data_IF_293680694411
#
_entry.id   IF_293680694411
#
_cell.length_a   1.000
_cell.length_b   1.000
_cell.length_c   1.000
_cell.angle_alpha   90.00
_cell.angle_beta   90.00
_cell.angle_gamma   90.00
#
_symmetry.space_group_name_H-M   'P 1'
#
loop_
_entity.id
_entity.type
_entity.pdbx_description
1 polymer ?
#
# COMPACT_ATOMS: atom_id res chain seq x y z
N UNK A 1 15.73 -5.10 6.69
CA UNK A 1 14.64 -5.23 5.95
C UNK A 1 14.43 -3.72 5.97
N UNK A 2 14.31 -2.63 5.42
CA UNK A 2 13.96 -1.24 5.34
C UNK A 2 12.32 -1.06 5.78
N UNK A 3 12.45 -0.20 6.98
CA UNK A 3 10.51 0.08 7.25
C UNK A 3 10.80 1.74 6.67
N UNK A 4 10.04 1.77 5.78
CA UNK A 4 9.40 3.23 5.14
C UNK A 4 7.84 3.66 5.59
N UNK A 5 7.50 4.46 6.29
CA UNK A 5 6.12 4.75 6.35
C UNK A 5 5.51 5.47 5.19
N UNK A 6 4.12 4.26 5.04
CA UNK A 6 3.27 4.76 3.96
C UNK A 6 2.03 5.40 3.89
N UNK A 7 1.93 6.79 3.37
CA UNK A 7 0.44 7.71 3.98
C UNK A 7 -0.18 7.84 2.42
N UNK A 8 -1.64 7.55 3.00
CA UNK A 8 -2.56 7.85 1.93
C UNK A 8 -3.08 8.89 1.85
N UNK A 9 -3.69 10.01 1.43
CA UNK A 9 -5.05 10.71 1.92
C UNK A 9 -6.14 10.59 0.49
N UNK A 10 -6.77 9.93 1.14
CA UNK A 10 -8.39 9.52 -0.17
C UNK A 10 -9.57 10.10 0.62
N UNK A 11 -9.57 11.34 0.41
CA UNK A 11 -10.58 12.24 0.58
C UNK A 11 -12.03 11.92 -0.01
N UNK A 12 -12.11 11.14 -0.95
CA UNK A 12 -13.49 10.72 -1.67
C UNK A 12 -14.15 9.07 -0.74
N UNK A 13 -13.68 8.93 -0.01
CA UNK A 13 -13.66 7.50 1.15
C UNK A 13 -14.95 7.98 1.98
N UNK A 14 -16.33 6.81 2.25
CA UNK A 14 -16.81 7.42 3.03
C UNK A 14 -16.39 7.07 4.28
N UNK A 15 -16.84 7.82 5.60
CA UNK A 15 -16.73 7.89 7.13
C UNK A 15 -16.57 6.38 7.79
N UNK A 16 -16.85 5.48 7.06
CA UNK A 16 -17.58 4.02 7.45
C UNK A 16 -16.24 3.49 7.35
N UNK A 17 -15.00 3.99 6.45
CA UNK A 17 -13.61 2.84 5.77
C UNK A 17 -13.12 3.56 6.98
N UNK A 18 -12.61 2.81 7.92
CA UNK A 18 -11.51 2.65 8.99
C UNK A 18 -10.31 1.88 8.70
N UNK A 19 -10.15 1.65 7.70
CA UNK A 19 -8.96 0.75 6.81
C UNK A 19 -8.61 0.74 5.69
N UNK A 20 -7.79 0.57 4.75
CA UNK A 20 -7.37 0.26 3.44
C UNK A 20 -6.48 -1.25 3.57
N UNK A 21 -6.56 -1.90 2.87
CA UNK A 21 -5.28 -2.83 2.50
C UNK A 21 -4.82 -2.64 1.26
N UNK A 22 -3.24 -2.45 1.42
CA UNK A 22 -2.89 -2.24 0.71
C UNK A 22 -1.67 -3.88 -0.14
N UNK A 23 -1.56 -4.08 -1.33
CA UNK A 23 -1.76 -5.35 -1.46
C UNK A 23 -0.13 -5.13 -2.91
N UNK A 24 0.69 -5.68 -2.34
CA UNK A 24 1.81 -5.27 -3.36
C UNK A 24 2.75 -6.60 -3.88
N UNK A 25 3.17 -6.35 -5.14
CA UNK A 25 3.69 -7.48 -5.73
C UNK A 25 5.09 -7.22 -6.37
N UNK A 26 6.30 -8.30 -6.39
CA UNK A 26 7.68 -7.66 -6.70
C UNK A 26 7.17 -7.94 -8.00
N UNK A 27 7.55 -6.85 -9.22
CA UNK A 27 7.40 -7.03 -10.24
C UNK A 27 8.70 -7.52 -11.25
N UNK A 28 9.76 -7.51 -10.86
CA UNK A 28 11.12 -8.30 -11.31
C UNK A 28 11.51 -9.77 -10.25
N UNK A 29 11.03 -9.69 -9.10
CA UNK A 29 10.88 -11.06 -8.51
C UNK A 29 9.62 -11.63 -7.94
N UNK A 30 9.30 -12.86 -8.31
CA UNK A 30 8.13 -13.30 -7.51
C UNK A 30 8.39 -13.54 -6.25
N UNK A 31 8.66 -12.53 -5.72
CA UNK A 31 8.54 -13.36 -3.82
C UNK A 31 6.97 -13.10 -2.91
N UNK A 32 6.05 -13.51 -4.05
CA UNK A 32 4.62 -13.20 -3.04
C UNK A 32 3.67 -11.95 -2.95
N UNK A 33 2.87 -11.62 -2.76
CA UNK A 33 2.33 -10.57 -2.07
C UNK A 33 2.29 -10.46 -0.68
N UNK A 34 2.91 -9.19 -0.67
CA UNK A 34 3.24 -8.40 0.49
C UNK A 34 1.76 -7.56 0.65
N UNK A 35 1.29 -8.19 1.81
CA UNK A 35 -0.24 -7.51 2.57
C UNK A 35 -0.08 -6.66 3.53
N UNK A 36 -0.61 -5.17 3.95
CA UNK A 36 -0.49 -3.92 4.91
C UNK A 36 -1.70 -3.51 5.13
N UNK A 37 -2.41 -3.22 6.40
CA UNK A 37 -3.28 -2.51 6.65
C UNK A 37 -2.86 -0.98 6.64
N UNK A 38 -3.25 -0.65 6.42
CA UNK A 38 -3.34 1.00 6.09
C UNK A 38 -4.57 1.41 7.20
N UNK A 39 -4.26 2.40 8.31
CA UNK A 39 -5.50 2.40 9.40
C UNK A 39 -5.53 3.92 9.18
N UNK A 40 -6.75 4.68 9.17
CA UNK A 40 -7.50 6.08 9.49
C UNK A 40 -6.74 6.71 10.22
N UNK A 41 -5.97 7.71 9.98
CA UNK A 41 -5.50 8.49 10.88
C UNK A 41 -6.47 9.87 10.67
N UNK A 42 -5.78 11.03 11.47
CA UNK A 42 -6.72 12.02 11.13
C UNK A 42 -6.60 12.35 10.01
N UNK A 43 -7.37 13.69 9.17
CA UNK A 43 -7.70 14.01 8.45
C UNK A 43 -7.84 13.18 6.53
N UNK A 44 -8.69 12.12 6.98
CA UNK A 44 -8.85 11.03 6.10
C UNK A 44 -7.37 10.40 5.46
N UNK A 45 -6.46 10.61 6.04
CA UNK A 45 -5.05 10.23 5.63
C UNK A 45 -5.02 8.84 6.18
N UNK A 46 -4.59 7.91 5.54
CA UNK A 46 -3.94 6.50 6.04
C UNK A 46 -2.97 6.20 5.74
N UNK A 47 -2.39 5.41 7.24
CA UNK A 47 -1.05 5.27 7.43
C UNK A 47 -0.80 3.73 7.63
N UNK A 48 0.29 3.62 6.97
CA UNK A 48 1.00 2.20 7.80
C UNK A 48 2.69 1.86 7.73
N UNK A 49 3.43 0.92 8.29
CA UNK A 49 4.82 1.03 8.16
C UNK A 49 4.88 0.02 7.14
N UNK A 50 5.35 0.28 6.04
CA UNK A 50 5.90 -0.36 4.73
C UNK A 50 6.95 -0.98 5.00
N UNK A 51 7.00 -2.16 5.34
CA UNK A 51 8.34 -2.72 5.56
C UNK A 51 8.96 -4.20 4.52
N UNK A 52 9.68 -3.25 3.39
CA UNK A 52 10.02 -4.38 2.35
C UNK A 52 11.35 -4.86 2.56
N UNK A 53 11.50 -5.88 2.05
CA UNK A 53 13.07 -6.46 1.75
C UNK A 53 13.95 -5.44 1.27
N UNK A 54 15.52 -5.45 1.78
CA UNK A 54 16.25 -4.61 1.15
C UNK A 54 16.70 -5.21 -0.08
N UNK A 55 16.52 -4.59 -1.19
CA UNK A 55 16.91 -4.57 -2.42
C UNK A 55 18.19 -5.07 -2.63
N UNK A 56 19.23 -6.44 -2.96
CA UNK A 56 20.17 -6.57 -3.03
C UNK A 56 20.70 -6.21 -4.94
N UNK A 57 20.24 -5.93 -5.69
CA UNK A 57 19.77 -5.55 -7.42
C UNK A 57 19.72 -4.03 -6.93
N UNK A 58 20.05 -3.32 -8.49
CA UNK A 58 20.27 -2.07 -8.41
C UNK A 58 19.05 -0.90 -8.35
N UNK A 59 17.79 -1.83 -8.83
CA UNK A 59 16.77 -1.15 -8.41
C UNK A 59 15.23 -2.66 -7.99
N UNK A 60 14.01 -2.35 -7.45
CA UNK A 60 13.33 -3.21 -7.23
C UNK A 60 11.95 -2.66 -7.05
N UNK A 61 10.99 -3.34 -8.03
CA UNK A 61 9.70 -2.38 -7.78
C UNK A 61 8.69 -3.25 -8.02
N UNK A 62 7.54 -2.61 -6.96
CA UNK A 62 6.78 -2.82 -6.26
C UNK A 62 5.13 -2.41 -6.60
N UNK A 63 4.46 -3.45 -7.54
CA UNK A 63 2.99 -3.34 -8.13
C UNK A 63 1.89 -3.74 -7.38
N UNK A 64 1.21 -3.01 -7.47
CA UNK A 64 -0.09 -3.18 -6.91
C UNK A 64 -1.34 -2.56 -6.25
N UNK A 65 -2.37 -2.64 -5.81
CA UNK A 65 -3.57 -1.41 -5.32
C UNK A 65 -3.69 -1.52 -3.91
N UNK A 66 -4.47 -0.96 -3.91
CA UNK A 66 -5.03 -0.07 -2.58
C UNK A 66 -6.62 -0.43 -2.10
N UNK A 67 -6.90 -0.96 -1.82
CA UNK A 67 -8.48 -1.00 -1.78
C UNK A 67 -9.14 -1.01 -0.31
N UNK A 68 -10.03 -0.34 -0.09
CA UNK A 68 -11.41 -0.41 1.11
C UNK A 68 -11.49 -1.77 1.90
N UNK A 69 -11.61 -1.96 2.59
CA UNK A 69 -12.18 -3.03 3.57
C UNK A 69 -13.46 -3.50 3.66
N UNK A 70 -14.04 -2.15 4.36
CA UNK A 70 -15.74 -2.27 4.80
C UNK A 70 -16.39 -1.63 3.42
N UNK A 71 -16.13 -1.52 2.55
CA UNK A 71 -16.87 -1.19 1.22
C UNK A 71 -16.23 -1.14 0.26
N UNK A 72 -16.37 -3.03 -0.63
CA UNK A 72 -16.11 -3.49 -2.30
C UNK A 72 -16.74 -2.85 -2.74
N UNK A 73 -18.23 -2.20 -3.00
CA UNK A 73 -18.98 -2.24 -4.02
C UNK A 73 -18.93 -0.82 -4.72
N UNK A 74 -18.59 0.34 -3.97
CA UNK A 74 -18.24 1.49 -4.55
C UNK A 74 -17.09 2.01 -5.37
N UNK A 75 -15.84 1.40 -4.38
CA UNK A 75 -14.39 2.34 -4.39
C UNK A 75 -13.99 1.30 -5.55
N UNK A 76 -13.57 1.73 -6.67
CA UNK A 76 -11.84 1.37 -7.64
C UNK A 76 -10.90 1.13 -7.25
N UNK A 77 -10.47 -0.01 -7.23
CA UNK A 77 -8.62 -0.06 -6.04
C UNK A 77 -7.80 1.23 -6.83
N UNK A 78 -7.32 1.44 -6.13
CA UNK A 78 -5.95 2.31 -6.59
C UNK A 78 -4.71 1.87 -6.66
N UNK A 79 -4.33 2.13 -8.08
CA UNK A 79 -3.12 1.19 -8.12
C UNK A 79 -2.12 2.10 -7.97
N UNK A 80 -0.98 1.62 -7.41
CA UNK A 80 0.12 2.17 -6.93
C UNK A 80 1.32 1.03 -7.57
N UNK A 81 2.94 2.11 -7.18
CA UNK A 81 4.30 1.81 -7.97
C UNK A 81 4.84 2.03 -6.36
N UNK A 82 5.73 1.43 -6.25
CA UNK A 82 7.18 1.57 -5.40
C UNK A 82 8.31 1.12 -6.10
N UNK A 83 8.84 1.93 -5.94
CA UNK A 83 10.63 1.52 -6.90
C UNK A 83 11.37 2.10 -5.53
N UNK A 84 12.31 0.96 -5.44
CA UNK A 84 13.23 0.83 -4.20
C UNK A 84 14.24 1.19 -5.57
N UNK A 85 15.46 2.21 -4.78
CA UNK A 85 16.74 2.38 -5.12
C UNK A 85 17.80 2.48 -4.28
N UNK A 86 18.77 1.64 -4.28
CA UNK A 86 20.01 2.26 -3.65
C UNK A 86 20.37 3.55 -3.16
#
# INVERSE_FOLDING_TARGET
>A
MVSNTLSVEWNTLPTEVDSLMLSLEGHEMMMGTYKLLLKRSADNTFSGDLLLPVCTSDAMTWLGTITPINDTSHASPLPISVRMTQ
#
